data_IF_584518401276
#
_entry.id   IF_584518401276
#
_cell.length_a   1.000
_cell.length_b   1.000
_cell.length_c   1.000
_cell.angle_alpha   90.00
_cell.angle_beta   90.00
_cell.angle_gamma   90.00
#
_symmetry.space_group_name_H-M   'P 1'
#
loop_
_entity.id
_entity.type
_entity.pdbx_description
1 polymer ?
#
# COMPACT_ATOMS: atom_id res chain seq x y z
N UNK A 1 -3.89 10.61 6.11
CA UNK A 1 -4.38 9.75 4.75
C UNK A 1 -3.99 9.03 3.98
N UNK A 2 -4.55 8.02 2.98
CA UNK A 2 -3.78 7.36 2.33
C UNK A 2 -2.72 7.14 1.67
N UNK A 3 -2.84 8.79 0.83
CA UNK A 3 -1.43 9.40 0.21
C UNK A 3 -0.18 9.49 0.99
N UNK A 4 -0.73 9.48 2.42
CA UNK A 4 0.48 9.85 3.20
C UNK A 4 1.24 8.77 3.66
N UNK A 5 0.76 7.64 3.43
CA UNK A 5 1.06 6.06 4.07
C UNK A 5 2.57 5.37 2.87
N UNK A 6 2.04 6.06 1.44
CA UNK A 6 2.74 5.84 0.40
C UNK A 6 3.99 6.42 -0.52
N UNK A 7 3.88 7.86 0.26
CA UNK A 7 4.45 8.92 -0.52
C UNK A 7 5.82 8.69 -0.04
N UNK A 8 6.18 8.05 1.04
CA UNK A 8 7.92 7.76 1.02
C UNK A 8 8.28 6.86 0.66
N UNK A 9 7.23 6.23 0.04
CA UNK A 9 7.81 4.93 -0.62
C UNK A 9 8.08 5.34 -2.06
N UNK A 10 8.04 6.40 -2.85
CA UNK A 10 8.35 6.93 -4.15
C UNK A 10 9.66 7.54 -4.28
N UNK A 11 10.12 7.03 -4.88
CA UNK A 11 11.81 7.77 -5.74
C UNK A 11 12.71 7.09 -5.04
N UNK A 12 13.97 7.45 -5.70
CA UNK A 12 15.17 7.11 -5.12
C UNK A 12 15.95 6.90 -3.70
N UNK A 13 15.00 7.89 -2.91
CA UNK A 13 15.13 7.35 -1.30
C UNK A 13 14.02 6.88 -0.55
N UNK A 14 13.52 6.09 -1.25
CA UNK A 14 12.42 5.21 -0.82
C UNK A 14 12.45 4.54 0.27
N UNK A 15 11.83 4.73 1.24
CA UNK A 15 11.82 3.83 2.58
C UNK A 15 10.49 2.66 2.54
N UNK A 16 11.47 1.42 3.08
CA UNK A 16 10.58 0.34 3.19
C UNK A 16 9.75 0.77 4.10
N UNK A 17 8.47 -0.05 4.24
CA UNK A 17 7.38 -0.15 5.19
C UNK A 17 7.79 -1.75 5.62
N UNK A 18 7.51 -1.93 6.68
CA UNK A 18 7.36 -3.08 7.88
C UNK A 18 5.74 -3.39 8.34
N UNK A 19 5.35 -4.38 7.67
CA UNK A 19 3.72 -4.56 7.59
C UNK A 19 3.48 -6.27 8.55
N UNK A 20 2.70 -6.01 9.38
CA UNK A 20 2.59 -6.91 10.11
C UNK A 20 1.21 -7.81 9.62
N UNK A 21 1.33 -9.00 9.38
CA UNK A 21 0.09 -9.91 8.57
C UNK A 21 -1.20 -9.90 9.77
N UNK A 22 -2.31 -10.39 9.27
CA UNK A 22 -3.16 -11.15 10.95
C UNK A 22 -3.04 -12.22 11.42
N UNK A 23 -2.02 -13.26 10.49
CA UNK A 23 -1.28 -13.92 11.07
C UNK A 23 0.10 -14.10 12.16
N UNK A 24 0.66 -13.01 12.08
CA UNK A 24 2.07 -12.50 13.15
C UNK A 24 3.00 -12.45 11.91
N UNK A 25 2.73 -12.83 10.76
CA UNK A 25 4.16 -12.65 9.60
C UNK A 25 4.35 -11.27 9.50
N UNK A 26 5.50 -11.04 9.51
CA UNK A 26 6.58 -9.75 8.72
C UNK A 26 6.64 -9.71 7.40
N UNK A 27 5.96 -8.66 6.82
CA UNK A 27 6.31 -8.23 5.40
C UNK A 27 7.07 -6.88 5.37
N UNK A 28 8.48 -7.14 4.49
CA UNK A 28 9.31 -5.58 4.18
C UNK A 28 8.75 -5.17 2.92
N UNK A 29 8.81 -4.06 2.73
CA UNK A 29 8.27 -3.78 1.07
C UNK A 29 8.32 -2.55 1.19
N UNK A 30 8.95 -1.53 -0.05
CA UNK A 30 8.33 -0.11 -0.56
C UNK A 30 7.28 -0.26 -1.80
N UNK A 31 6.61 -1.01 -2.49
CA UNK A 31 5.68 -1.23 -3.20
C UNK A 31 4.47 -0.78 -2.66
N UNK A 32 3.74 0.03 -3.31
CA UNK A 32 2.54 0.95 -2.81
C UNK A 32 1.51 -0.09 -2.43
N UNK A 33 1.54 -0.65 -4.43
CA UNK A 33 0.43 -1.56 -4.12
C UNK A 33 0.27 -2.62 -3.08
N UNK A 34 1.45 -3.66 -2.62
CA UNK A 34 1.20 -4.31 -1.94
C UNK A 34 0.84 -3.68 -0.54
N UNK A 35 1.66 -2.69 -0.22
CA UNK A 35 1.16 -1.65 0.97
C UNK A 35 -0.30 -1.38 1.17
N UNK A 36 -0.70 -0.71 0.12
CA UNK A 36 -2.35 -0.86 0.23
C UNK A 36 -3.23 -1.84 0.12
N UNK A 37 -2.74 -3.44 -0.19
CA UNK A 37 -3.58 -4.51 -0.32
C UNK A 37 -3.37 -5.17 1.26
N UNK A 38 -2.49 -4.68 2.51
CA UNK A 38 -2.29 -5.33 3.39
C UNK A 38 -2.59 -4.78 4.43
N UNK A 39 -2.95 -3.09 4.41
CA UNK A 39 -3.32 -1.99 5.70
C UNK A 39 -4.97 -2.18 5.56
N UNK A 40 -5.31 -2.55 6.34
CA UNK A 40 -6.77 -2.13 7.10
C UNK A 40 -7.59 -0.85 7.04
N UNK A 41 -8.35 -0.65 5.90
CA UNK A 41 -8.92 1.04 6.09
C UNK A 41 -10.20 0.62 6.44
N UNK A 42 -11.14 2.07 7.24
CA UNK A 42 -12.71 1.85 7.22
C UNK A 42 -13.31 2.89 6.71
N UNK A 43 -12.85 3.91 6.20
CA UNK A 43 -13.09 4.94 5.65
C UNK A 43 -13.98 4.36 3.53
N UNK A 44 -14.72 4.51 3.33
CA UNK A 44 -15.17 3.55 2.14
C UNK A 44 -14.55 4.77 0.73
N UNK A 45 -13.88 5.48 0.75
CA UNK A 45 -13.22 6.40 -0.46
C UNK A 45 -11.97 6.25 -0.34
N UNK A 46 -11.18 5.54 0.83
CA UNK A 46 -10.13 5.11 0.93
C UNK A 46 -10.09 3.28 0.42
N UNK A 47 -11.39 2.97 0.61
CA UNK A 47 -11.27 1.42 0.12
C UNK A 47 -11.51 1.52 -1.60
N UNK A 48 -11.93 2.60 -2.07
CA UNK A 48 -12.28 3.34 -3.62
C UNK A 48 -10.79 3.42 -4.24
N UNK A 49 -9.96 4.25 -3.19
CA UNK A 49 -8.68 4.53 -3.84
C UNK A 49 -7.35 3.33 -4.13
N UNK A 50 -7.81 2.15 -2.98
CA UNK A 50 -7.14 1.04 -2.74
C UNK A 50 -7.22 -0.06 -4.19
N UNK A 51 -8.55 -0.10 -4.67
CA UNK A 51 -9.08 -0.49 -5.66
C UNK A 51 -8.91 -0.12 -6.89
N UNK A 52 -8.95 1.18 -7.33
CA UNK A 52 -7.98 1.67 -8.58
C UNK A 52 -6.55 1.71 -8.28
N UNK A 53 -6.17 1.96 -7.10
CA UNK A 53 -4.49 1.34 -7.45
C UNK A 53 -4.23 0.08 -7.83
N UNK A 54 -4.90 -0.84 -7.10
CA UNK A 54 -5.09 -2.67 -7.88
C UNK A 54 -5.09 -2.24 -9.22
N UNK A 55 -5.96 -2.25 -9.76
CA UNK A 55 -6.66 -1.78 -11.19
C UNK A 55 -5.27 -1.18 -12.22
N UNK A 56 -4.98 -0.08 -11.52
CA UNK A 56 -3.29 0.51 -12.27
C UNK A 56 -2.46 -0.61 -12.35
N UNK A 57 -2.13 -1.31 -11.13
CA UNK A 57 -1.48 -2.19 -11.38
C UNK A 57 -1.55 -3.41 -12.17
N UNK A 58 -2.45 -4.10 -12.40
CA UNK A 58 -3.04 -5.01 -13.05
C UNK A 58 -2.88 -4.71 -14.58
N UNK A 59 -3.30 -3.01 -14.77
CA UNK A 59 -2.99 -2.76 -16.51
C UNK A 59 -1.39 -2.76 -16.51
N UNK A 60 -0.78 -1.64 -16.10
CA UNK A 60 0.31 -1.31 -16.46
C UNK A 60 1.53 -1.57 -15.23
N UNK A 61 1.28 -1.92 -14.21
CA UNK A 61 2.37 -1.95 -13.20
C UNK A 61 2.81 -0.92 -12.43
#
# INVERSE_FOLDING_TARGET
TIGDVVRTCLGPRAMLKMLMDPMGGIVMTNDGNAILREITVEHPAAKTMIEIARTQDEEIG
#
